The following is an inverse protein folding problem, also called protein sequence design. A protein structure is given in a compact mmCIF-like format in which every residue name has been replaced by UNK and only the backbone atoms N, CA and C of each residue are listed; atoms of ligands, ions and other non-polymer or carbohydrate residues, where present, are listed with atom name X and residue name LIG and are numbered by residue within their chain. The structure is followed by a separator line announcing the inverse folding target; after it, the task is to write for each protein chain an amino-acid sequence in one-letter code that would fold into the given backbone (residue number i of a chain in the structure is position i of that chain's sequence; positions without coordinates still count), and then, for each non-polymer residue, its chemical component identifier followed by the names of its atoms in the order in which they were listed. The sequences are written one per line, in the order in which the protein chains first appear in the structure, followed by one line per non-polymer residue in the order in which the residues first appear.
data_IF_151159874880
#
_entry.id   IF_151159874880
#
_cell.length_a   1.000
_cell.length_b   1.000
_cell.length_c   1.000
_cell.angle_alpha   90.00
_cell.angle_beta   90.00
_cell.angle_gamma   90.00
#
_symmetry.space_group_name_H-M   'P 1'
#
loop_
_entity.id
_entity.type
_entity.pdbx_description
1 polymer ?
#
# COMPACT_ATOMS: atom_id res chain seq x y z
N UNK A 1 -25.61 -17.24 8.47
CA UNK A 1 -24.53 -17.59 9.49
C UNK A 1 -23.49 -16.62 9.39
N UNK A 2 -23.00 -16.01 10.19
CA UNK A 2 -21.07 -14.93 9.95
C UNK A 2 -20.16 -15.50 9.10
N UNK A 3 -19.48 -14.94 8.78
CA UNK A 3 -18.39 -15.08 8.01
C UNK A 3 -17.58 -13.87 8.29
N UNK A 4 -16.20 -13.95 8.85
CA UNK A 4 -15.04 -13.27 8.77
C UNK A 4 -13.88 -13.55 7.72
N UNK A 5 -13.95 -12.37 7.07
CA UNK A 5 -12.43 -12.57 6.06
C UNK A 5 -11.94 -11.14 5.68
N UNK A 6 -10.78 -11.90 5.18
CA UNK A 6 -9.71 -10.16 4.62
C UNK A 6 -9.74 -9.67 3.92
N UNK A 7 -9.52 -7.82 3.68
CA UNK A 7 -9.68 -7.25 2.69
C UNK A 7 -8.39 -6.61 2.46
N UNK A 8 -7.52 -6.83 1.56
CA UNK A 8 -6.25 -6.53 1.10
C UNK A 8 -5.72 -6.88 -0.30
N UNK A 9 -4.96 -6.18 -0.51
CA UNK A 9 -3.96 -6.39 -2.03
C UNK A 9 -3.43 -7.80 -1.14
N UNK A 10 -3.26 -9.08 -2.46
CA UNK A 10 -2.97 -10.33 -2.27
C UNK A 10 -1.19 -9.75 -2.93
N UNK A 11 -0.90 -9.05 -3.41
CA UNK A 11 0.60 -8.80 -4.06
C UNK A 11 1.47 -8.18 -2.89
N UNK A 12 2.61 -8.86 -3.02
CA UNK A 12 3.70 -7.96 -2.14
C UNK A 12 4.32 -6.88 -2.49
N UNK A 13 4.43 -5.94 -2.12
CA UNK A 13 5.27 -4.55 -2.18
C UNK A 13 6.17 -4.63 -1.29
N UNK A 14 7.34 -3.94 -2.16
CA UNK A 14 8.25 -3.66 -0.95
C UNK A 14 8.12 -2.52 -0.14
N UNK A 15 8.62 -2.04 0.63
CA UNK A 15 8.27 -0.75 0.59
C UNK A 15 9.63 0.57 0.10
N UNK A 16 10.17 0.01 -0.03
CA UNK A 16 11.42 0.75 -1.28
C UNK A 16 10.36 1.31 -2.60
N UNK A 17 9.61 0.29 -3.05
CA UNK A 17 8.76 0.62 -4.29
C UNK A 17 7.78 1.68 -3.76
N UNK A 18 7.39 1.80 -2.68
CA UNK A 18 6.58 2.70 -2.15
C UNK A 18 7.26 4.01 -1.86
N UNK A 19 8.47 4.10 -1.76
CA UNK A 19 9.05 5.34 -1.66
C UNK A 19 9.25 5.97 -2.53
N UNK A 20 9.56 5.26 -3.71
CA UNK A 20 10.37 5.72 -4.56
C UNK A 20 9.16 6.01 -6.04
N UNK A 21 7.39 5.32 -5.67
CA UNK A 21 6.47 6.07 -6.41
C UNK A 21 6.14 7.14 -5.22
N UNK A 22 5.80 7.89 -4.07
CA UNK A 22 6.30 8.82 -3.53
C UNK A 22 7.51 9.77 -4.26
N UNK A 23 8.49 9.52 -4.36
CA UNK A 23 9.41 10.24 -4.72
C UNK A 23 9.40 10.97 -6.44
N UNK A 24 8.83 10.07 -7.18
CA UNK A 24 8.58 10.26 -8.49
C UNK A 24 7.02 11.39 -8.41
N UNK A 25 5.89 11.08 -8.05
CA UNK A 25 5.18 11.69 -7.80
C UNK A 25 5.53 13.21 -7.01
N UNK A 26 6.06 13.20 -6.30
CA UNK A 26 7.24 14.98 -5.67
C UNK A 26 7.99 15.47 -6.95
N UNK A 27 8.83 14.40 -7.54
CA UNK A 27 9.43 15.17 -8.55
C UNK A 27 10.72 15.28 -7.55
N UNK A 28 11.06 14.40 -6.61
CA UNK A 28 11.88 14.64 -5.08
C UNK A 28 12.23 13.70 -4.48
N UNK A 29 13.80 13.51 -4.65
CA UNK A 29 14.89 12.63 -3.94
C UNK A 29 14.42 12.57 -1.91
N UNK A 30 14.20 11.79 -1.76
CA UNK A 30 13.92 11.35 -0.05
C UNK A 30 15.55 11.13 0.77
N UNK A 31 15.81 12.02 1.60
CA UNK A 31 17.54 11.83 2.28
C UNK A 31 16.79 10.24 3.18
N UNK A 32 17.54 9.54 3.08
CA UNK A 32 16.93 7.92 3.04
C UNK A 32 17.90 7.77 4.61
N UNK A 33 17.33 7.70 5.81
CA UNK A 33 18.28 7.25 6.67
C UNK A 33 17.83 5.55 6.75
N UNK A 34 18.85 4.26 6.15
CA UNK A 34 18.54 2.80 6.53
C UNK A 34 18.63 2.70 7.82
N UNK A 35 17.66 1.78 8.48
CA UNK A 35 17.53 1.09 9.84
C UNK A 35 17.21 -0.29 9.33
N UNK A 36 18.11 -0.91 10.14
CA UNK A 36 18.04 -2.57 10.59
C UNK A 36 16.25 -2.40 10.83
N UNK A 37 15.88 -4.23 10.56
CA UNK A 37 14.34 -4.41 11.09
C UNK A 37 14.06 -4.06 11.92
N UNK A 38 13.03 -3.38 12.80
CA UNK A 38 12.82 -2.70 13.53
C UNK A 38 11.77 -3.93 14.86
N UNK A 39 11.53 -4.13 16.09
CA UNK A 39 11.13 -4.64 16.85
C UNK A 39 9.82 -4.94 16.47
N UNK A 40 9.27 -6.22 15.93
CA UNK A 40 7.83 -5.79 15.49
C UNK A 40 7.49 -5.77 13.98
N UNK A 41 8.89 -6.04 13.60
CA UNK A 41 8.37 -5.92 12.12
C UNK A 41 8.65 -7.04 11.64
N UNK A 42 8.11 -8.21 10.69
CA UNK A 42 7.87 -9.18 9.88
C UNK A 42 7.98 -9.14 8.79
N UNK A 43 9.26 -9.68 8.24
CA UNK A 43 9.70 -9.65 7.03
C UNK A 43 9.18 -9.46 5.64
N UNK A 44 7.82 -10.10 5.71
CA UNK A 44 6.80 -10.27 4.79
C UNK A 44 5.88 -10.76 5.34
N UNK A 45 4.26 -10.11 4.88
CA UNK A 45 2.83 -9.87 5.38
C UNK A 45 1.88 -9.64 3.94
N UNK A 46 1.07 -10.21 3.88
CA UNK A 46 0.07 -10.10 2.63
C UNK A 46 -1.00 -10.61 3.46
N UNK A 47 -2.50 -10.16 2.61
CA UNK A 47 -3.93 -10.46 2.72
C UNK A 47 -3.81 -11.52 1.80
N UNK A 48 -4.67 -13.15 2.27
CA UNK A 48 -5.33 -14.09 1.70
C UNK A 48 -6.66 -13.61 1.67
N UNK A 49 -7.25 -12.92 0.45
CA UNK A 49 -8.44 -12.42 0.41
C UNK A 49 -9.20 -13.29 -0.50
N UNK A 50 -8.72 -14.95 -0.76
CA UNK A 50 -9.48 -15.90 -1.88
C UNK A 50 -11.36 -16.16 -0.77
N UNK A 51 -11.39 -16.39 0.09
CA UNK A 51 -12.75 -16.35 0.87
C UNK A 51 -13.68 -15.23 0.60
N UNK A 52 -13.24 -13.86 0.34
CA UNK A 52 -13.79 -12.78 -0.20
C UNK A 52 -14.19 -12.68 -1.63
N UNK A 53 -13.72 -12.85 -2.46
CA UNK A 53 -13.40 -13.03 -4.07
C UNK A 53 -13.93 -14.21 -4.18
N UNK A 54 -14.52 -15.52 -3.70
CA UNK A 54 -15.58 -16.69 -3.91
C UNK A 54 -16.40 -16.03 -3.46
N UNK A 55 -16.56 -15.10 -2.51
CA UNK A 55 -18.22 -15.00 -1.29
C UNK A 55 -18.57 -13.67 -2.51
N UNK A 56 -17.97 -12.63 -3.13
CA UNK A 56 -18.42 -11.69 -3.51
C UNK A 56 -18.25 -11.20 -5.32
N UNK A 57 -16.82 -12.21 -5.69
CA UNK A 57 -16.35 -11.82 -6.47
C UNK A 57 -15.39 -10.58 -6.69
N UNK A 58 -15.36 -9.77 -5.98
CA UNK A 58 -14.48 -8.60 -5.60
C UNK A 58 -13.30 -8.86 -5.07
N UNK A 59 -12.36 -8.47 -5.96
CA UNK A 59 -10.81 -7.96 -5.59
C UNK A 59 -10.61 -6.54 -5.53
N UNK A 60 -9.66 -5.80 -4.66
CA UNK A 60 -9.00 -4.75 -4.95
C UNK A 60 -8.64 -4.76 -6.27
N UNK A 61 -8.84 -3.39 -7.46
CA UNK A 61 -8.34 -3.46 -8.84
C UNK A 61 -7.30 -2.32 -8.94
N UNK A 62 -6.99 -1.12 -7.68
CA UNK A 62 -6.64 0.11 -7.87
C UNK A 62 -5.03 -0.51 -7.70
N UNK A 63 -4.39 -0.23 -8.48
CA UNK A 63 -2.76 -0.54 -8.52
C UNK A 63 -2.16 0.45 -7.56
N UNK A 64 -1.06 -0.12 -7.27
CA UNK A 64 -0.41 0.53 -5.81
C UNK A 64 0.55 2.09 -6.18
N UNK A 65 0.47 2.32 -7.60
CA UNK A 65 1.40 3.33 -8.13
C UNK A 65 -0.23 4.61 -7.94
N UNK A 66 -1.14 3.72 -8.72
CA UNK A 66 -2.25 4.59 -8.93
C UNK A 66 -2.87 5.39 -7.45
N UNK A 67 -2.87 4.41 -6.91
CA UNK A 67 -3.11 4.58 -4.95
C UNK A 67 -2.31 5.78 -4.52
N UNK A 68 -1.00 5.93 -4.67
CA UNK A 68 -0.02 6.77 -4.17
C UNK A 68 0.01 8.02 -5.02
N UNK A 69 -0.07 7.68 -6.19
CA UNK A 69 -0.90 9.42 -7.09
C UNK A 69 -1.82 10.12 -6.75
N UNK A 70 -3.16 9.93 -6.28
CA UNK A 70 -4.05 10.08 -5.53
C UNK A 70 -4.38 10.51 -4.38
N UNK A 71 -3.45 9.97 -3.18
CA UNK A 71 -2.87 9.81 -2.09
C UNK A 71 -2.07 11.13 -1.99
N UNK A 72 -1.41 11.34 -2.50
CA UNK A 72 -0.03 12.58 -2.52
C UNK A 72 -1.03 13.77 -3.28
N UNK A 73 -2.07 13.49 -4.27
CA UNK A 73 -2.60 14.28 -4.69
C UNK A 73 -3.65 15.30 -3.71
N UNK A 74 -4.78 14.61 -3.39
CA UNK A 74 -5.56 14.59 -2.09
C UNK A 74 -4.88 15.38 -0.69
N UNK A 75 -3.26 14.66 -0.23
CA UNK A 75 -2.86 15.45 0.41
C UNK A 75 -2.06 16.66 0.53
N UNK A 76 -1.91 16.87 -0.44
CA UNK A 76 -1.45 18.26 -1.10
C UNK A 76 -2.45 19.43 -0.79
N UNK A 77 -3.49 18.93 -1.22
CA UNK A 77 -4.83 19.79 -1.65
C UNK A 77 -5.00 19.89 -0.10
N UNK A 78 -5.29 18.98 0.57
CA UNK A 78 -5.80 18.88 2.53
C UNK A 78 -4.80 19.91 3.31
N UNK A 79 -3.41 19.74 2.83
CA UNK A 79 -2.52 20.63 3.52
C UNK A 79 -1.98 21.86 2.77
N UNK A 80 -2.42 22.52 2.12
CA UNK A 80 -2.35 23.99 1.32
C UNK A 80 -0.76 23.90 0.92
N UNK A 81 -0.46 22.98 0.19
CA UNK A 81 1.02 22.76 -0.52
C UNK A 81 0.97 22.15 -1.74
#
# INVERSE_FOLDING_TARGET
PYRVVNIGNSDKVRLLDFVDAIEDCLGKKAERNYMGMQTGDVPATWANAELLKTLTGYRPQTDFRDGIARFVEWYRDYSGK
#
